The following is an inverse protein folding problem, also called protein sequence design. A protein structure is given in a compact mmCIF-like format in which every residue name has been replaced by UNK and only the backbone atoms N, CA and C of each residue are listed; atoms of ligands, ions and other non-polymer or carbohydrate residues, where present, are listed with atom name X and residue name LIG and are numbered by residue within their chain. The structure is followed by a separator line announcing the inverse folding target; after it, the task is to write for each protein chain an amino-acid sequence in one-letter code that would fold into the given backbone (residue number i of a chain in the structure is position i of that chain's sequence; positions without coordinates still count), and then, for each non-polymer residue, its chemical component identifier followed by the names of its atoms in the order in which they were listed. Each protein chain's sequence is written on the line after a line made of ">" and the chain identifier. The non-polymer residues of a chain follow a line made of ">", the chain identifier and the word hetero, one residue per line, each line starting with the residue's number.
data_IF_521586927251
#
_entry.id   IF_521586927251
#
_cell.length_a   1.000
_cell.length_b   1.000
_cell.length_c   1.000
_cell.angle_alpha   90.00
_cell.angle_beta   90.00
_cell.angle_gamma   90.00
#
_symmetry.space_group_name_H-M   'P 1'
#
loop_
_entity.id
_entity.type
_entity.pdbx_description
1 polymer ?
#
# COMPACT_ATOMS: atom_id res chain seq x y z
N UNK A 1 -11.29 -31.84 19.60
CA UNK A 1 -11.89 -30.58 18.72
C UNK A 1 -11.14 -31.05 17.40
N UNK A 2 -11.66 -31.45 16.46
CA UNK A 2 -12.27 -31.42 15.09
C UNK A 2 -12.27 -30.11 14.31
N UNK A 3 -11.14 -30.23 13.22
CA UNK A 3 -11.65 -29.19 12.24
C UNK A 3 -11.62 -27.53 12.10
N UNK A 4 -10.80 -26.85 12.07
CA UNK A 4 -10.77 -26.24 10.69
C UNK A 4 -9.88 -26.19 9.58
N UNK A 5 -10.33 -26.48 8.63
CA UNK A 5 -9.43 -27.07 7.43
C UNK A 5 -9.19 -26.09 6.40
N UNK A 6 -7.49 -25.46 6.81
CA UNK A 6 -7.05 -25.10 5.60
C UNK A 6 -5.31 -25.56 5.56
N UNK A 7 -5.06 -26.42 4.95
CA UNK A 7 -3.50 -26.52 5.16
C UNK A 7 -2.57 -25.48 4.61
N UNK A 8 -1.82 -25.27 5.65
CA UNK A 8 -0.76 -24.57 5.60
C UNK A 8 -0.16 -24.33 4.41
N UNK A 9 0.08 -23.50 3.29
CA UNK A 9 0.93 -23.95 2.12
C UNK A 9 2.26 -23.38 2.51
N UNK A 10 3.01 -24.13 2.41
CA UNK A 10 5.24 -23.35 2.66
C UNK A 10 5.36 -23.97 4.44
N UNK A 11 4.53 -24.88 4.66
CA UNK A 11 5.55 -25.47 5.94
C UNK A 11 5.76 -26.78 5.52
N UNK A 12 7.17 -26.48 5.94
CA UNK A 12 8.25 -27.96 5.33
C UNK A 12 7.97 -28.67 6.73
N UNK A 13 7.69 -29.90 6.66
CA UNK A 13 8.04 -31.07 8.18
C UNK A 13 9.32 -31.04 8.18
N UNK A 14 9.55 -31.24 9.65
CA UNK A 14 11.02 -31.78 10.20
C UNK A 14 11.71 -32.65 9.15
N UNK A 15 10.86 -33.89 8.91
CA UNK A 15 11.04 -34.93 8.53
C UNK A 15 11.42 -34.89 7.00
N UNK A 16 11.00 -33.86 6.17
CA UNK A 16 10.85 -33.33 4.74
C UNK A 16 12.22 -32.82 4.62
N UNK A 17 12.91 -31.75 5.50
CA UNK A 17 13.88 -31.18 5.35
C UNK A 17 14.92 -32.39 5.23
N UNK A 18 15.46 -31.89 3.36
CA UNK A 18 17.21 -32.57 2.91
C UNK A 18 18.30 -32.96 4.51
N UNK A 19 18.68 -33.80 4.91
CA UNK A 19 19.72 -33.81 5.08
C UNK A 19 20.64 -33.11 4.52
N UNK A 20 21.58 -31.95 5.19
CA UNK A 20 22.28 -30.93 4.45
C UNK A 20 21.46 -29.86 3.52
N UNK A 21 20.16 -29.49 4.20
CA UNK A 21 19.57 -28.22 2.99
C UNK A 21 20.88 -26.57 3.58
N UNK A 22 20.57 -26.30 2.94
CA UNK A 22 21.05 -24.93 3.55
C UNK A 22 20.53 -24.48 4.23
N UNK A 23 20.79 -23.97 5.38
CA UNK A 23 20.04 -23.31 6.43
C UNK A 23 20.32 -21.60 5.91
N UNK A 24 19.22 -21.31 4.77
CA UNK A 24 18.73 -20.01 5.03
C UNK A 24 18.38 -19.50 6.54
N UNK A 25 19.73 -18.61 7.55
CA UNK A 25 19.19 -17.92 8.32
C UNK A 25 18.72 -17.43 7.74
N UNK A 26 17.23 -16.84 7.78
CA UNK A 26 16.58 -15.65 7.40
C UNK A 26 16.62 -15.13 8.61
N UNK A 27 17.74 -13.75 8.28
CA UNK A 27 18.56 -13.40 9.42
C UNK A 27 18.09 -12.70 10.86
N UNK A 28 18.36 -12.27 11.36
CA UNK A 28 17.54 -11.76 12.59
C UNK A 28 16.65 -10.44 12.13
N UNK A 29 15.54 -10.58 11.52
CA UNK A 29 14.57 -9.96 11.40
C UNK A 29 12.93 -10.11 12.09
N UNK A 30 12.80 -9.17 12.71
CA UNK A 30 10.96 -8.77 13.61
C UNK A 30 10.22 -9.46 13.55
N UNK A 31 10.31 -10.64 13.71
CA UNK A 31 8.75 -11.08 13.70
C UNK A 31 8.46 -13.04 14.92
N UNK A 32 7.53 -13.13 14.59
CA UNK A 32 7.24 -14.61 15.33
C UNK A 32 6.89 -16.00 14.49
N UNK A 33 7.80 -16.53 14.89
CA UNK A 33 8.50 -17.85 14.41
C UNK A 33 6.97 -18.68 13.69
N UNK A 34 6.00 -18.75 14.55
CA UNK A 34 4.66 -19.76 14.53
C UNK A 34 3.84 -19.16 14.20
N UNK A 35 3.72 -17.73 13.89
CA UNK A 35 2.37 -16.48 13.59
C UNK A 35 3.03 -15.34 12.59
N UNK A 36 4.05 -15.44 11.95
CA UNK A 36 4.58 -14.81 10.81
C UNK A 36 4.88 -13.19 11.51
N UNK A 37 4.72 -12.22 10.23
CA UNK A 37 4.79 -10.99 10.93
C UNK A 37 3.63 -9.82 10.11
N UNK A 38 2.91 -10.70 9.04
CA UNK A 38 1.88 -9.52 8.79
C UNK A 38 0.44 -9.88 9.47
N UNK A 39 -0.18 -8.81 9.34
CA UNK A 39 -1.50 -8.82 10.25
C UNK A 39 -2.60 -9.83 9.19
N UNK A 40 -3.49 -10.44 9.24
CA UNK A 40 -4.51 -11.31 8.88
C UNK A 40 -5.42 -10.64 7.98
N UNK A 41 -5.93 -9.40 8.39
CA UNK A 41 -6.70 -8.22 7.39
C UNK A 41 -6.20 -7.08 7.33
N UNK A 42 -5.17 -6.73 6.64
CA UNK A 42 -4.76 -5.14 6.63
C UNK A 42 -6.03 -4.10 6.53
N UNK A 43 -5.20 -2.93 7.24
CA UNK A 43 -6.22 -1.85 7.28
C UNK A 43 -6.52 -1.49 6.01
N UNK A 44 -7.90 -1.34 5.63
CA UNK A 44 -8.93 -0.91 4.42
C UNK A 44 -9.04 -2.41 3.49
N UNK A 45 -8.99 -3.31 4.04
CA UNK A 45 -9.18 -4.58 3.44
C UNK A 45 -10.64 -4.84 3.61
N UNK A 46 -11.23 -5.15 2.28
CA UNK A 46 -12.92 -5.53 2.56
C UNK A 46 -12.81 -6.07 1.21
N UNK A 47 -13.91 -7.27 1.21
CA UNK A 47 -14.06 -8.13 -0.03
C UNK A 47 -15.29 -7.50 -0.43
N UNK A 48 -15.60 -7.71 -2.18
CA UNK A 48 -16.91 -7.29 -2.24
C UNK A 48 -17.42 -8.63 -3.29
N UNK A 49 -18.98 -8.55 -3.57
CA UNK A 49 -19.39 -9.55 -4.23
C UNK A 49 -18.93 -9.39 -6.22
N UNK A 50 -17.88 -8.75 -6.76
CA UNK A 50 -17.60 -8.07 -7.93
C UNK A 50 -15.99 -7.90 -7.44
N UNK A 51 -15.22 -8.03 -8.56
CA UNK A 51 -13.76 -7.92 -8.40
C UNK A 51 -13.46 -6.70 -9.07
N UNK A 52 -12.62 -6.06 -8.65
CA UNK A 52 -12.21 -4.80 -9.31
C UNK A 52 -10.56 -4.52 -9.64
N UNK A 53 -10.13 -4.32 -10.27
CA UNK A 53 -8.98 -4.05 -11.30
C UNK A 53 -8.19 -2.30 -11.19
N UNK A 54 -7.13 -2.29 -10.91
CA UNK A 54 -6.73 -1.26 -10.73
C UNK A 54 -5.43 -1.11 -11.71
N UNK A 55 -5.39 0.09 -12.82
CA UNK A 55 -4.40 0.38 -13.34
C UNK A 55 -3.27 1.42 -12.89
N UNK A 56 -2.49 0.79 -13.70
CA UNK A 56 -1.10 1.97 -13.18
C UNK A 56 -1.62 3.50 -12.98
N UNK A 57 -0.54 3.70 -11.86
CA UNK A 57 -1.17 4.92 -11.27
C UNK A 57 0.21 5.85 -12.07
N UNK A 58 -0.70 6.89 -12.68
CA UNK A 58 -0.04 8.13 -13.19
C UNK A 58 0.07 9.28 -12.51
N UNK A 59 1.06 9.61 -12.58
CA UNK A 59 1.67 11.37 -11.99
C UNK A 59 1.66 11.69 -12.98
N UNK A 60 1.05 13.39 -12.56
CA UNK A 60 1.71 14.62 -13.39
C UNK A 60 2.75 15.20 -13.71
N UNK A 61 3.93 14.59 -12.87
CA UNK A 61 4.71 15.05 -12.60
C UNK A 61 5.88 13.95 -11.69
N UNK A 62 7.02 13.78 -11.71
CA UNK A 62 8.47 13.14 -10.92
C UNK A 62 8.57 13.78 -9.59
N UNK A 63 8.72 14.80 -9.97
CA UNK A 63 8.91 15.99 -8.57
C UNK A 63 7.68 17.00 -8.54
N UNK A 64 8.21 17.81 -6.93
CA UNK A 64 7.39 19.33 -6.82
C UNK A 64 7.97 19.79 -6.01
N UNK A 65 7.90 21.17 -5.85
CA UNK A 65 8.63 21.68 -4.77
C UNK A 65 7.70 22.40 -3.71
N UNK A 66 8.45 22.36 -2.31
CA UNK A 66 8.01 22.34 -1.35
C UNK A 66 6.69 23.21 -1.14
N UNK A 67 6.12 24.09 -2.05
CA UNK A 67 5.01 24.13 -1.99
C UNK A 67 3.92 23.88 -3.02
N UNK A 68 4.68 22.98 -3.48
CA UNK A 68 3.92 22.37 -4.86
C UNK A 68 2.84 21.53 -4.63
N UNK A 69 1.97 20.82 -5.49
CA UNK A 69 1.11 19.47 -5.68
C UNK A 69 1.77 18.47 -6.53
N UNK A 70 1.10 17.28 -7.07
CA UNK A 70 1.40 16.09 -7.85
C UNK A 70 -0.40 16.07 -7.55
N UNK A 71 -0.91 15.42 -8.85
CA UNK A 71 -1.87 14.70 -9.04
C UNK A 71 -1.35 13.37 -9.65
N UNK A 72 -2.26 12.45 -8.86
CA UNK A 72 -1.86 10.89 -8.91
C UNK A 72 -3.34 10.65 -9.42
N UNK A 73 -3.10 9.56 -10.63
CA UNK A 73 -4.57 8.91 -11.51
C UNK A 73 -4.37 7.92 -11.99
N UNK A 74 -5.66 6.93 -11.22
CA UNK A 74 -5.47 5.31 -11.35
C UNK A 74 -6.71 5.20 -11.91
N UNK A 75 -6.64 3.84 -12.66
CA UNK A 75 -8.22 3.37 -13.82
C UNK A 75 -8.51 2.49 -12.60
N UNK A 76 -8.91 2.98 -12.34
CA UNK A 76 -10.39 1.40 -11.44
C UNK A 76 -11.09 1.11 -12.45
N UNK A 77 -10.85 -0.67 -12.33
CA UNK A 77 -12.71 -0.89 -13.50
C UNK A 77 -13.10 -1.97 -12.82
N UNK A 78 -14.69 -2.05 -12.14
CA UNK A 78 -15.37 -3.26 -12.21
C UNK A 78 -15.05 -4.54 -13.19
N UNK A 79 -14.78 -5.66 -12.82
CA UNK A 79 -14.48 -7.23 -13.48
C UNK A 79 -15.26 -7.67 -13.31
N UNK A 80 -15.55 -7.73 -12.73
CA UNK A 80 -16.77 -9.24 -12.27
C UNK A 80 -18.67 -8.30 -12.87
N UNK A 81 -19.64 -9.15 -12.61
CA UNK A 81 -20.67 -9.54 -13.44
C UNK A 81 -21.71 -8.78 -12.08
N UNK A 82 -21.44 -7.41 -11.52
CA UNK A 82 -22.59 -7.22 -10.21
C UNK A 82 -21.42 -5.64 -9.85
N UNK A 83 -23.10 -4.71 -9.96
CA UNK A 83 -22.79 -3.58 -10.06
C UNK A 83 -22.14 -2.96 -8.06
N UNK A 84 -21.42 -2.66 -8.19
CA UNK A 84 -20.73 -2.61 -6.63
C UNK A 84 -19.98 -0.73 -5.86
N UNK A 85 -19.85 -0.70 -5.42
CA UNK A 85 -19.12 0.19 -4.87
C UNK A 85 -17.43 0.25 -4.24
N UNK A 86 -16.61 1.03 -4.47
CA UNK A 86 -14.63 0.74 -4.27
C UNK A 86 -14.86 1.58 -3.86
N UNK A 87 -13.47 1.45 -2.55
CA UNK A 87 -13.27 2.56 -1.84
C UNK A 87 -11.87 2.19 -2.42
N UNK A 88 -11.00 3.25 -3.08
CA UNK A 88 -10.34 3.29 -3.82
C UNK A 88 -9.06 4.49 -2.59
N UNK A 89 -8.10 3.71 -2.47
CA UNK A 89 -7.28 4.33 -1.30
C UNK A 89 -5.81 5.72 -1.63
N UNK A 90 -5.46 6.31 -1.43
CA UNK A 90 -3.90 6.74 -1.31
C UNK A 90 -2.88 6.57 -0.30
N UNK A 91 -2.21 5.94 -0.81
CA UNK A 91 -1.09 5.79 0.55
C UNK A 91 0.23 6.62 -0.11
N UNK A 92 0.87 7.44 1.00
CA UNK A 92 2.06 7.92 0.87
C UNK A 92 3.48 7.32 1.72
N UNK A 93 4.47 6.79 1.49
CA UNK A 93 5.95 6.67 2.39
C UNK A 93 6.69 7.50 1.89
N UNK A 94 7.65 7.97 3.45
CA UNK A 94 8.33 8.93 3.44
C UNK A 94 9.88 7.96 3.31
N UNK A 95 10.63 8.23 2.07
CA UNK A 95 11.78 7.14 1.99
C UNK A 95 12.97 7.71 2.76
N UNK A 96 13.32 8.87 2.90
CA UNK A 96 14.29 9.97 3.30
C UNK A 96 13.97 10.95 4.34
N UNK A 97 13.51 10.56 5.36
CA UNK A 97 12.98 11.55 7.02
C UNK A 97 14.36 11.54 7.64
N UNK A 98 14.60 12.96 8.15
CA UNK A 98 15.59 12.94 9.46
C UNK A 98 14.82 11.97 10.79
N UNK A 99 13.68 11.50 11.05
CA UNK A 99 13.02 11.17 11.63
C UNK A 99 12.14 9.78 11.17
N UNK A 100 12.08 8.64 11.87
CA UNK A 100 11.59 6.96 11.26
C UNK A 100 10.12 7.38 10.81
N UNK A 101 10.25 7.35 9.76
CA UNK A 101 8.19 7.33 8.98
C UNK A 101 7.89 5.99 9.28
N UNK A 102 6.01 6.00 9.43
CA UNK A 102 5.66 4.86 9.03
C UNK A 102 5.85 4.64 7.55
N UNK A 103 6.07 2.69 7.34
CA UNK A 103 6.41 2.33 6.23
C UNK A 103 4.91 2.91 5.06
N UNK A 104 3.53 3.06 5.56
CA UNK A 104 2.69 3.66 4.80
C UNK A 104 1.73 4.83 5.37
N UNK A 105 1.85 5.67 4.88
CA UNK A 105 0.60 6.67 5.40
C UNK A 105 -0.62 6.95 5.08
N UNK A 106 -2.25 7.18 5.06
CA UNK A 106 -3.09 7.39 4.31
C UNK A 106 -3.25 8.53 4.25
N UNK A 107 -3.13 9.27 2.61
CA UNK A 107 -3.66 10.59 2.49
C UNK A 107 -4.69 10.87 1.80
N UNK A 108 -5.91 9.88 1.60
CA UNK A 108 -6.88 10.32 0.70
C UNK A 108 -7.20 8.58 0.66
N UNK A 109 -9.01 9.39 0.31
CA UNK A 109 -9.46 8.35 -0.27
C UNK A 109 -10.98 8.20 -0.39
N UNK A 110 -11.20 7.78 -1.99
CA UNK A 110 -12.46 7.97 -2.82
C UNK A 110 -13.16 6.72 -2.82
N UNK A 111 -14.52 6.87 -2.23
CA UNK A 111 -15.70 5.99 -2.81
C UNK A 111 -16.39 6.10 -3.88
N UNK A 112 -15.90 5.40 -5.11
CA UNK A 112 -16.61 5.00 -6.30
C UNK A 112 -18.17 4.00 -6.75
N UNK A 113 -18.51 3.85 -7.47
CA UNK A 113 -19.90 3.23 -7.76
C UNK A 113 -19.32 2.81 -9.27
N UNK A 114 -19.74 1.50 -9.73
CA UNK A 114 -19.16 0.85 -11.15
C UNK A 114 -20.00 -0.48 -10.92
N UNK A 115 -20.45 -0.28 -12.71
CA UNK A 115 -21.38 -0.88 -13.34
C UNK A 115 -20.34 -2.15 -13.59
N UNK A 116 -21.16 -3.61 -13.73
CA UNK A 116 -20.15 -4.50 -14.34
C UNK A 116 -19.48 -3.90 -15.86
N UNK A 117 -17.98 -4.20 -15.94
CA UNK A 117 -17.26 -3.86 -17.43
C UNK A 117 -17.12 -2.32 -17.13
N UNK A 118 -17.78 -1.47 -16.07
CA UNK A 118 -17.28 0.22 -16.28
C UNK A 118 -16.03 0.26 -15.41
N UNK A 119 -15.31 1.61 -16.07
CA UNK A 119 -13.95 1.84 -15.61
C UNK A 119 -13.78 3.61 -15.42
N UNK A 120 -13.40 3.67 -14.35
CA UNK A 120 -13.71 5.14 -13.98
C UNK A 120 -12.22 5.82 -13.64
N UNK A 121 -11.77 6.86 -13.77
CA UNK A 121 -10.39 7.55 -13.58
C UNK A 121 -10.57 8.17 -12.13
N UNK A 122 -9.73 7.73 -10.58
CA UNK A 122 -9.99 8.27 -9.75
C UNK A 122 -8.89 9.26 -9.33
N UNK A 123 -8.94 10.53 -9.07
CA UNK A 123 -7.59 11.67 -8.96
C UNK A 123 -7.70 12.03 -7.72
N UNK A 124 -6.58 11.90 -7.54
CA UNK A 124 -6.13 12.27 -6.30
C UNK A 124 -5.01 13.35 -6.49
N UNK A 125 -5.13 14.83 -5.29
CA UNK A 125 -4.11 15.46 -5.61
C UNK A 125 -3.51 15.85 -4.07
N UNK A 126 -1.97 15.99 -3.99
CA UNK A 126 -1.07 15.61 -3.24
C UNK A 126 -0.88 16.85 -3.24
N UNK A 127 -0.27 17.82 -1.87
CA UNK A 127 0.04 18.69 -1.90
C UNK A 127 1.29 18.64 -1.18
N UNK A 128 2.33 19.65 -0.88
CA UNK A 128 3.52 19.33 -0.03
C UNK A 128 3.20 19.07 1.34
N UNK A 129 2.36 20.62 1.80
CA UNK A 129 1.79 20.09 2.86
C UNK A 129 1.34 18.73 3.34
N UNK A 130 0.76 18.31 2.58
CA UNK A 130 -0.05 16.73 3.16
C UNK A 130 1.46 15.54 3.81
N UNK A 131 2.48 16.01 3.03
CA UNK A 131 3.84 15.01 3.60
C UNK A 131 4.21 15.52 4.51
N UNK A 132 3.95 16.85 4.90
CA UNK A 132 4.63 17.58 6.41
C UNK A 132 4.07 16.91 7.66
N UNK A 133 5.32 16.60 8.34
CA UNK A 133 5.59 15.96 9.22
C UNK A 133 6.57 17.11 10.54
N UNK A 134 5.62 16.36 11.77
CA UNK A 134 6.57 16.66 12.92
C UNK A 134 7.88 16.58 13.68
N UNK A 135 8.79 17.61 13.80
CA UNK A 135 10.31 17.12 14.09
C UNK A 135 10.27 17.33 15.53
N UNK A 136 9.37 18.70 15.88
CA UNK A 136 9.43 18.75 17.72
C UNK A 136 7.71 19.17 17.41
N UNK A 137 7.48 19.42 19.08
CA UNK A 137 5.98 19.80 19.29
C UNK A 137 5.69 21.11 18.43
N UNK A 138 6.66 21.48 17.80
CA UNK A 138 6.21 22.79 17.41
C UNK A 138 6.65 23.86 15.98
N UNK A 139 7.18 22.65 15.07
CA UNK A 139 7.42 22.82 13.97
C UNK A 139 7.08 21.29 13.21
N UNK A 140 6.26 21.99 12.08
CA UNK A 140 5.89 20.69 10.98
C UNK A 140 6.90 21.21 9.56
N UNK A 141 7.85 20.79 9.16
CA UNK A 141 7.94 20.73 8.15
C UNK A 141 7.80 19.71 6.68
N UNK A 142 8.06 20.23 5.60
CA UNK A 142 8.48 19.20 4.68
C UNK A 142 10.07 19.60 3.80
N UNK A 143 10.41 18.08 4.35
CA UNK A 143 11.59 17.85 4.00
C UNK A 143 12.28 17.38 2.36
N UNK A 144 12.85 17.88 1.61
CA UNK A 144 13.01 16.84 0.00
C UNK A 144 13.49 15.81 0.34
N UNK A 145 13.25 14.89 -0.42
CA UNK A 145 13.39 13.58 -0.14
C UNK A 145 12.46 12.80 -1.28
N UNK A 146 13.07 11.58 -1.71
CA UNK A 146 11.86 10.18 -2.19
C UNK A 146 10.90 9.78 -1.96
N UNK A 147 9.87 9.61 -1.87
CA UNK A 147 8.41 9.20 -1.60
C UNK A 147 7.84 7.76 -2.45
N UNK A 148 7.59 7.31 -2.16
CA UNK A 148 6.48 6.21 -2.94
C UNK A 148 5.24 6.52 -2.25
N UNK A 149 4.44 6.21 -3.54
CA UNK A 149 3.02 6.39 -3.42
C UNK A 149 2.03 5.78 -4.17
N UNK A 150 1.36 5.22 -3.69
CA UNK A 150 0.31 4.03 -3.91
C UNK A 150 -1.35 4.18 -4.54
N UNK A 151 -1.90 3.79 -4.98
CA UNK A 151 -3.61 3.54 -5.14
C UNK A 151 -3.57 2.10 -5.10
N UNK A 152 -4.28 1.67 -4.25
CA UNK A 152 -4.83 0.59 -3.79
C UNK A 152 -6.28 0.80 -3.21
N UNK A 153 -6.73 -1.05 -2.87
CA UNK A 153 -8.25 -0.73 -2.52
C UNK A 153 -7.61 -1.21 -0.98
N UNK A 154 -6.73 -1.33 -0.48
CA UNK A 154 -6.33 -2.09 0.65
C UNK A 154 -4.36 -1.50 1.11
N UNK A 155 -4.03 -1.26 2.19
CA UNK A 155 -2.78 -1.23 2.98
C UNK A 155 -1.73 -2.07 2.46
N UNK A 156 -1.99 -3.16 1.88
CA UNK A 156 -0.85 -3.89 1.76
C UNK A 156 -0.58 -4.47 0.29
N UNK A 157 -1.46 -3.98 -0.28
CA UNK A 157 -1.85 -4.48 -2.30
C UNK A 157 -1.49 -2.81 -2.95
N UNK A 158 -0.86 -3.29 -4.24
CA UNK A 158 -0.87 -2.44 -4.98
C UNK A 158 0.66 -2.04 -5.51
N UNK A 159 1.09 -1.85 -6.38
CA UNK A 159 2.64 -1.16 -6.56
C UNK A 159 2.39 0.02 -6.35
N UNK A 160 3.66 0.85 -6.24
CA UNK A 160 3.97 1.70 -5.60
C UNK A 160 4.70 2.68 -6.71
N UNK A 161 4.33 3.83 -7.14
CA UNK A 161 5.44 4.74 -7.95
C UNK A 161 6.35 5.46 -7.11
N UNK A 162 7.27 6.29 -7.50
CA UNK A 162 8.12 6.98 -6.79
C UNK A 162 7.84 8.52 -7.47
N UNK A 163 8.10 9.34 -6.68
CA UNK A 163 8.23 10.92 -6.78
C UNK A 163 8.91 11.51 -6.11
N UNK A 164 9.64 12.50 -5.94
CA UNK A 164 10.86 13.75 -5.37
C UNK A 164 9.74 15.00 -4.81
N UNK A 165 10.31 15.06 -3.78
CA UNK A 165 10.57 16.66 -3.57
C UNK A 165 11.37 17.74 -3.26
N UNK A 166 10.98 18.83 -4.37
CA UNK A 166 12.90 19.38 -4.46
C UNK A 166 12.41 20.71 -4.08
N UNK A 167 13.47 21.44 -3.52
CA UNK A 167 13.36 22.63 -3.07
C UNK A 167 12.70 23.65 -3.10
#
# INVERSE_FOLDING_TARGET
>A
HKNTGRPASGMVLIDDIPLEASQTSTGCTSYYLDAGDGPAFPFGYGLSYTTFEYGDVRLSSDSMSKNGKIEAVCTVKNTGSVAASETVQLYVRDLVGSLVRPVKELKGFEKIYLQPGESRDVKFTLNASDLAFWISAKEKIVEPGEFDLWISGDSASGASVKFSVVE
#
